data_IF_661848957257
#
_entry.id   IF_661848957257
#
_cell.length_a   1.000
_cell.length_b   1.000
_cell.length_c   1.000
_cell.angle_alpha   90.00
_cell.angle_beta   90.00
_cell.angle_gamma   90.00
#
_symmetry.space_group_name_H-M   'P 1'
#
loop_
_entity.id
_entity.type
_entity.pdbx_description
1 polymer ?
#
# COMPACT_ATOMS: atom_id res chain seq x y z
N UNK A 1 43.50 3.64 60.53
CA UNK A 1 43.37 2.11 60.42
C UNK A 1 41.94 2.20 60.32
N UNK A 2 41.94 0.43 59.39
CA UNK A 2 40.64 -0.11 59.04
C UNK A 2 40.32 0.71 57.86
N UNK A 3 40.26 -0.63 56.57
CA UNK A 3 39.35 -0.33 54.96
C UNK A 3 38.43 -1.51 56.00
N UNK A 4 37.26 -1.87 54.40
CA UNK A 4 36.27 -2.60 54.13
C UNK A 4 34.71 -2.27 53.72
N UNK A 5 34.10 -2.43 52.90
CA UNK A 5 34.05 -1.83 51.62
C UNK A 5 32.48 -2.03 51.19
N UNK A 6 32.42 -0.88 50.12
CA UNK A 6 31.36 -0.76 48.71
C UNK A 6 30.81 -2.00 48.28
N UNK A 7 29.39 -2.15 48.76
CA UNK A 7 28.41 -2.87 47.91
C UNK A 7 27.73 -2.76 47.21
N UNK A 8 28.17 -3.02 45.32
CA UNK A 8 27.29 -2.50 44.30
C UNK A 8 25.97 -3.89 44.46
N UNK A 9 25.03 -3.45 44.25
CA UNK A 9 23.34 -3.24 43.62
C UNK A 9 23.45 -3.23 42.37
N UNK A 10 23.39 -4.95 41.67
CA UNK A 10 22.90 -5.04 40.37
C UNK A 10 22.22 -6.09 40.54
N UNK A 11 20.65 -6.28 39.71
CA UNK A 11 19.91 -7.03 39.46
C UNK A 11 20.33 -8.02 38.56
N UNK A 12 20.03 -9.17 38.86
CA UNK A 12 20.23 -10.18 37.87
C UNK A 12 19.30 -10.45 36.93
N UNK A 13 18.71 -10.50 35.68
CA UNK A 13 18.21 -10.67 34.65
C UNK A 13 18.39 -12.44 34.29
N UNK A 14 17.16 -13.02 34.69
CA UNK A 14 17.24 -14.46 34.58
C UNK A 14 16.39 -14.35 33.16
N UNK A 15 17.38 -14.82 31.81
CA UNK A 15 17.01 -15.18 30.53
C UNK A 15 16.99 -16.75 30.90
N UNK A 16 15.45 -17.21 31.09
CA UNK A 16 14.89 -18.63 31.21
C UNK A 16 14.47 -18.74 29.93
N UNK A 17 15.46 -19.47 28.74
CA UNK A 17 15.50 -19.79 27.13
C UNK A 17 15.19 -21.33 27.39
N UNK A 18 13.85 -22.07 27.43
CA UNK A 18 13.70 -23.39 27.17
C UNK A 18 13.30 -23.36 25.67
N UNK A 19 14.68 -23.85 24.86
CA UNK A 19 14.26 -24.25 23.41
C UNK A 19 14.22 -25.85 23.61
N UNK A 20 12.62 -26.43 22.71
CA UNK A 20 12.43 -27.57 22.79
C UNK A 20 13.32 -27.71 20.87
N UNK A 21 14.35 -28.93 21.16
CA UNK A 21 14.98 -29.09 19.99
C UNK A 21 14.56 -30.67 20.13
N UNK A 22 14.59 -31.33 18.76
CA UNK A 22 14.92 -32.70 18.70
C UNK A 22 16.18 -33.82 18.62
N UNK A 23 16.36 -34.44 19.12
CA UNK A 23 18.03 -35.16 19.48
C UNK A 23 17.99 -35.73 18.00
N UNK A 24 19.26 -35.75 17.28
CA UNK A 24 20.25 -36.04 16.09
C UNK A 24 20.67 -37.40 16.82
N UNK A 25 21.03 -38.55 15.85
CA UNK A 25 21.68 -39.64 15.57
C UNK A 25 23.30 -39.75 15.77
N UNK A 26 24.02 -40.86 15.94
CA UNK A 26 25.65 -40.74 15.13
C UNK A 26 25.59 -41.10 13.67
N UNK A 27 26.61 -40.81 13.35
CA UNK A 27 27.27 -41.22 12.05
C UNK A 27 28.52 -42.29 11.79
N UNK A 28 27.79 -43.43 10.91
CA UNK A 28 28.85 -44.15 10.81
C UNK A 28 29.82 -43.76 9.71
N UNK A 29 31.48 -44.34 9.79
CA UNK A 29 32.39 -44.31 8.90
C UNK A 29 32.22 -45.08 8.15
N UNK A 30 32.69 -44.77 6.36
CA UNK A 30 32.56 -45.27 5.44
C UNK A 30 34.15 -44.75 4.84
N UNK A 31 34.51 -46.19 3.98
CA UNK A 31 35.92 -46.23 3.34
C UNK A 31 36.20 -44.99 2.48
N UNK A 32 37.49 -45.04 2.59
CA UNK A 32 37.85 -43.57 1.75
C UNK A 32 38.36 -43.81 -0.05
N UNK A 33 38.17 -44.79 -0.91
CA UNK A 33 38.97 -45.21 -1.89
C UNK A 33 37.45 -45.24 -2.93
N UNK A 34 36.05 -45.28 -2.50
CA UNK A 34 34.48 -45.49 -3.06
C UNK A 34 34.37 -43.88 -3.04
N UNK A 35 34.71 -43.27 -2.08
CA UNK A 35 34.30 -41.44 -1.86
C UNK A 35 34.83 -40.44 -3.05
N UNK A 36 35.62 -41.14 -3.84
CA UNK A 36 36.11 -40.01 -4.93
C UNK A 36 35.88 -40.18 -6.25
N UNK A 37 35.28 -40.96 -6.97
CA UNK A 37 34.51 -41.18 -7.67
C UNK A 37 33.40 -40.98 -7.65
N UNK A 38 32.68 -41.30 -6.53
CA UNK A 38 31.31 -41.24 -5.93
C UNK A 38 31.02 -39.20 -5.49
N UNK A 39 32.11 -38.70 -5.42
CA UNK A 39 32.13 -37.57 -5.16
C UNK A 39 32.51 -36.48 -6.46
N UNK A 40 33.23 -36.98 -7.67
CA UNK A 40 33.23 -36.37 -8.86
C UNK A 40 31.57 -36.25 -9.56
N UNK A 41 30.90 -37.70 -9.32
CA UNK A 41 29.45 -37.90 -9.79
C UNK A 41 28.72 -36.65 -9.22
N UNK A 42 29.02 -36.59 -7.89
CA UNK A 42 28.31 -35.96 -7.56
C UNK A 42 28.10 -34.36 -7.56
N UNK A 43 29.55 -34.17 -7.70
CA UNK A 43 29.91 -32.66 -8.09
C UNK A 43 29.34 -32.28 -9.68
N UNK A 44 29.40 -33.27 -10.64
CA UNK A 44 29.22 -32.80 -11.66
C UNK A 44 27.03 -32.57 -11.83
N UNK A 45 27.01 -33.99 -10.90
CA UNK A 45 24.93 -33.11 -10.93
C UNK A 45 25.02 -32.13 -10.36
N UNK A 46 25.78 -31.71 -9.52
CA UNK A 46 25.84 -30.33 -8.87
C UNK A 46 25.81 -29.59 -9.37
N UNK A 47 27.22 -29.04 -10.29
CA UNK A 47 27.64 -28.31 -10.82
C UNK A 47 26.60 -28.04 -12.38
N UNK A 48 25.75 -29.38 -13.45
CA UNK A 48 24.78 -29.50 -14.04
C UNK A 48 23.21 -28.82 -13.42
N UNK A 49 23.03 -29.15 -12.10
CA UNK A 49 22.09 -28.54 -11.34
C UNK A 49 21.98 -27.16 -11.16
N UNK A 50 23.36 -26.44 -10.79
CA UNK A 50 23.27 -24.72 -10.79
C UNK A 50 23.54 -24.26 -12.02
N UNK A 51 23.47 -25.19 -13.20
CA UNK A 51 24.24 -24.74 -14.48
C UNK A 51 22.68 -24.39 -14.97
N UNK A 52 21.67 -25.18 -14.61
CA UNK A 52 20.43 -25.88 -14.80
C UNK A 52 19.35 -24.44 -14.22
N UNK A 53 19.54 -24.46 -12.80
CA UNK A 53 19.32 -23.42 -12.28
C UNK A 53 19.42 -21.78 -12.27
N UNK A 54 20.71 -21.52 -12.91
CA UNK A 54 21.07 -20.22 -13.38
C UNK A 54 20.32 -19.72 -14.92
N UNK A 55 20.55 -20.58 -15.83
CA UNK A 55 19.72 -20.55 -16.93
C UNK A 55 18.12 -20.27 -16.73
N UNK A 56 17.81 -21.41 -15.85
CA UNK A 56 16.29 -20.73 -15.65
C UNK A 56 15.85 -19.38 -15.08
N UNK A 57 16.69 -19.02 -13.98
CA UNK A 57 16.67 -17.62 -13.40
C UNK A 57 17.20 -17.04 -14.41
N UNK A 58 17.88 -16.78 -14.81
CA UNK A 58 18.06 -15.97 -16.26
C UNK A 58 17.02 -15.99 -17.64
N UNK A 59 16.06 -16.75 -17.90
CA UNK A 59 14.95 -16.82 -18.32
C UNK A 59 13.95 -16.10 -17.77
N UNK A 60 13.39 -16.32 -16.29
CA UNK A 60 12.71 -15.85 -15.80
C UNK A 60 12.84 -14.45 -15.74
N UNK A 61 14.18 -14.06 -15.34
CA UNK A 61 14.77 -12.97 -15.29
C UNK A 61 14.24 -11.65 -16.93
N UNK A 62 14.67 -12.87 -17.81
CA UNK A 62 14.28 -12.35 -19.42
C UNK A 62 12.65 -11.78 -19.49
N UNK A 63 11.87 -13.11 -19.04
CA UNK A 63 10.62 -13.02 -19.02
C UNK A 63 9.77 -11.77 -17.87
N UNK A 64 10.27 -11.52 -16.86
CA UNK A 64 9.89 -10.75 -15.94
C UNK A 64 9.82 -9.24 -17.00
N UNK A 65 11.07 -8.79 -17.42
CA UNK A 65 11.32 -7.80 -18.12
C UNK A 65 10.62 -7.63 -19.53
N UNK A 66 9.64 -8.50 -19.82
CA UNK A 66 9.14 -8.01 -20.85
C UNK A 66 7.39 -8.50 -20.46
N UNK A 67 6.78 -8.83 -19.41
CA UNK A 67 5.73 -8.77 -18.81
C UNK A 67 4.84 -6.97 -18.98
N UNK A 68 3.96 -6.71 -19.13
CA UNK A 68 3.27 -5.69 -19.35
C UNK A 68 3.32 -4.87 -18.08
N UNK A 69 3.78 -3.93 -17.20
CA UNK A 69 3.43 -3.26 -16.08
C UNK A 69 1.96 -3.78 -15.80
N UNK A 70 1.87 -3.52 -14.38
CA UNK A 70 0.56 -3.70 -13.86
C UNK A 70 -0.25 -2.78 -14.07
N UNK A 71 -0.06 -1.71 -14.71
CA UNK A 71 -0.66 -0.41 -14.75
C UNK A 71 -1.00 -0.25 -16.99
N UNK A 72 -0.65 -1.49 -17.15
CA UNK A 72 -0.74 -1.55 -18.51
C UNK A 72 -2.63 -1.68 -18.90
N UNK A 73 -3.41 -1.05 -20.07
CA UNK A 73 -4.36 -1.55 -20.27
C UNK A 73 -5.05 -3.00 -19.71
N UNK A 74 -4.21 -3.56 -20.20
CA UNK A 74 -4.43 -5.32 -20.88
C UNK A 74 -4.52 -5.73 -19.47
N UNK A 75 -2.95 -5.77 -19.02
CA UNK A 75 -2.77 -6.04 -17.33
C UNK A 75 -4.08 -6.00 -16.51
N UNK A 76 -4.25 -4.92 -16.69
CA UNK A 76 -5.81 -4.30 -15.78
C UNK A 76 -6.72 -5.04 -15.85
N UNK A 77 -7.09 -4.54 -17.31
CA UNK A 77 -8.34 -5.52 -17.58
C UNK A 77 -8.45 -6.70 -17.24
N UNK A 78 -7.26 -7.92 -17.28
CA UNK A 78 -7.52 -9.11 -16.67
C UNK A 78 -7.54 -9.05 -14.93
N UNK A 79 -6.30 -8.16 -14.26
CA UNK A 79 -6.92 -8.03 -13.01
C UNK A 79 -8.03 -7.76 -12.93
N UNK A 80 -8.67 -6.93 -13.07
CA UNK A 80 -10.08 -6.29 -12.64
C UNK A 80 -10.96 -7.23 -12.84
N UNK A 81 -10.84 -8.09 -13.77
CA UNK A 81 -11.69 -9.63 -13.44
C UNK A 81 -11.75 -10.32 -12.71
N UNK A 82 -10.16 -10.69 -12.11
CA UNK A 82 -10.27 -11.53 -10.86
C UNK A 82 -10.41 -10.97 -9.43
N UNK A 83 -10.36 -9.50 -9.78
CA UNK A 83 -10.50 -8.80 -8.41
C UNK A 83 -11.12 -7.38 -8.51
N UNK A 84 -12.31 -7.80 -8.52
CA UNK A 84 -13.55 -6.95 -8.84
C UNK A 84 -13.43 -4.98 -7.69
N UNK A 85 -13.13 -5.97 -6.42
CA UNK A 85 -13.11 -4.76 -5.56
C UNK A 85 -11.77 -4.48 -5.06
N UNK A 86 -11.27 -3.30 -4.53
CA UNK A 86 -9.54 -3.21 -4.62
C UNK A 86 -9.62 -1.80 -4.23
N UNK A 87 -8.63 -1.46 -3.43
CA UNK A 87 -7.99 -0.22 -3.31
C UNK A 87 -6.50 -0.03 -4.19
N UNK A 88 -6.46 1.67 -4.32
CA UNK A 88 -4.75 1.42 -4.71
C UNK A 88 -4.33 2.42 -4.36
N UNK A 89 -3.75 2.03 -3.19
CA UNK A 89 -3.25 3.40 -2.49
C UNK A 89 -1.74 4.22 -3.30
N UNK A 90 -1.84 5.30 -3.31
CA UNK A 90 -0.86 6.09 -4.42
C UNK A 90 0.39 7.06 -3.51
N UNK A 91 1.41 7.21 -3.93
CA UNK A 91 1.67 8.01 -3.52
C UNK A 91 2.86 9.04 -4.56
N UNK A 92 2.50 9.81 -4.50
CA UNK A 92 3.22 10.94 -6.29
C UNK A 92 3.84 11.83 -5.68
N UNK A 93 5.05 12.28 -6.45
CA UNK A 93 5.93 13.08 -6.67
C UNK A 93 5.61 14.32 -6.13
N UNK A 94 6.83 15.02 -6.15
CA UNK A 94 6.33 16.40 -5.71
C UNK A 94 5.92 17.33 -7.01
N UNK A 95 4.82 17.81 -7.22
CA UNK A 95 3.96 19.23 -8.32
C UNK A 95 5.37 20.07 -8.85
N UNK A 96 5.45 20.04 -9.81
CA UNK A 96 6.60 21.40 -10.41
C UNK A 96 5.40 22.09 -11.71
N UNK A 97 5.43 22.69 -11.97
CA UNK A 97 5.00 23.89 -13.18
C UNK A 97 6.31 24.19 -13.64
N UNK A 98 6.66 24.18 -15.08
CA UNK A 98 7.58 24.60 -15.88
C UNK A 98 7.79 26.06 -15.51
N UNK A 99 8.48 26.94 -15.10
CA UNK A 99 8.72 28.01 -14.99
C UNK A 99 7.96 28.65 -13.78
N UNK A 100 7.72 27.85 -12.57
CA UNK A 100 6.56 27.98 -11.16
C UNK A 100 7.77 27.45 -9.95
N UNK A 101 7.19 27.75 -9.06
CA UNK A 101 7.57 27.09 -7.59
C UNK A 101 6.85 25.85 -7.45
N UNK A 102 8.15 24.81 -7.08
CA UNK A 102 7.65 23.46 -6.45
C UNK A 102 6.54 23.32 -5.53
N UNK A 103 6.13 22.11 -5.76
CA UNK A 103 5.11 22.22 -4.85
C UNK A 103 5.65 21.49 -3.58
N UNK A 104 5.09 21.34 -2.55
CA UNK A 104 5.91 20.50 -0.74
C UNK A 104 6.48 19.15 -1.42
N UNK A 105 7.75 19.40 -0.88
CA UNK A 105 8.96 17.90 -0.97
C UNK A 105 7.92 16.59 -0.21
N UNK A 106 7.10 16.23 0.70
CA UNK A 106 6.18 15.24 1.08
C UNK A 106 5.54 14.76 0.19
N UNK A 107 5.35 15.14 -1.16
CA UNK A 107 4.85 14.77 -2.51
C UNK A 107 3.52 14.84 -1.68
N UNK A 108 2.57 13.75 -2.59
CA UNK A 108 0.85 13.94 -1.96
C UNK A 108 0.25 11.99 -2.09
N UNK A 109 -0.80 12.02 -1.10
CA UNK A 109 -1.05 10.48 -1.18
C UNK A 109 -2.60 10.55 -1.66
N UNK A 110 -3.20 9.68 -2.42
CA UNK A 110 -4.42 9.77 -3.24
C UNK A 110 -4.66 8.08 -2.95
N UNK A 111 -5.80 7.88 -3.14
CA UNK A 111 -6.62 6.76 -3.58
C UNK A 111 -7.86 6.17 -4.72
N UNK A 112 -7.41 5.02 -5.41
CA UNK A 112 -8.20 5.22 -5.98
C UNK A 112 -9.20 3.82 -5.58
N UNK A 113 -10.45 3.63 -5.59
CA UNK A 113 -11.66 2.76 -5.42
C UNK A 113 -12.26 1.97 -6.32
N UNK A 114 -12.09 0.75 -6.47
CA UNK A 114 -12.69 -0.25 -7.40
C UNK A 114 -13.94 -1.00 -6.76
N UNK A 115 -15.12 -0.42 -7.27
CA UNK A 115 -16.28 -1.20 -6.32
C UNK A 115 -17.05 -0.50 -5.71
N UNK A 116 -16.30 0.94 -6.04
CA UNK A 116 -16.75 2.01 -5.35
C UNK A 116 -17.27 3.48 -5.97
N UNK A 117 -18.30 3.87 -6.18
CA UNK A 117 -18.76 5.09 -7.03
C UNK A 117 -19.10 6.59 -6.13
N UNK A 118 -18.77 7.66 -6.74
CA UNK A 118 -19.65 9.34 -6.39
C UNK A 118 -21.12 8.78 -5.87
N UNK A 119 -21.92 9.16 -5.54
CA UNK A 119 -23.44 9.44 -5.29
C UNK A 119 -23.51 10.72 -5.87
N UNK A 120 -24.02 10.61 -7.26
CA UNK A 120 -24.13 12.32 -8.11
C UNK A 120 -25.05 12.99 -7.07
N UNK A 121 -25.24 14.24 -7.62
CA UNK A 121 -26.41 14.60 -6.70
C UNK A 121 -25.92 15.38 -5.29
N UNK A 122 -25.35 14.60 -4.71
CA UNK A 122 -25.09 14.86 -3.14
C UNK A 122 -24.56 16.25 -2.98
N UNK A 123 -25.26 16.61 -2.01
CA UNK A 123 -24.61 18.06 -1.64
C UNK A 123 -23.10 18.47 -0.97
N UNK A 124 -22.54 17.09 -1.06
CA UNK A 124 -21.06 17.13 -0.69
C UNK A 124 -20.53 16.02 -0.89
N UNK A 125 -19.14 15.84 -1.66
CA UNK A 125 -18.45 14.42 -2.01
C UNK A 125 -18.61 13.42 -1.07
N UNK A 126 -19.78 12.45 -1.42
CA UNK A 126 -20.07 11.21 -0.97
C UNK A 126 -19.37 10.19 -1.93
N UNK A 127 -19.32 9.13 -1.32
CA UNK A 127 -19.49 7.79 -2.31
C UNK A 127 -20.21 6.54 -1.70
N UNK A 128 -20.64 5.77 -2.20
CA UNK A 128 -21.02 4.48 -2.10
C UNK A 128 -20.88 3.14 -2.70
N UNK A 129 -21.22 2.08 -2.46
CA UNK A 129 -20.78 0.52 -3.25
C UNK A 129 -21.46 0.76 -4.58
N UNK A 130 -20.33 0.29 -5.25
CA UNK A 130 -20.99 -0.14 -7.08
C UNK A 130 -20.67 -1.09 -7.26
N UNK A 131 -21.11 -1.36 -8.38
CA UNK A 131 -20.86 -2.67 -9.61
C UNK A 131 -19.22 -2.81 -9.86
N UNK A 132 -18.90 -4.12 -9.98
CA UNK A 132 -17.45 -4.52 -10.43
C UNK A 132 -17.07 -3.50 -12.35
N UNK A 133 -16.18 -2.72 -11.60
CA UNK A 133 -15.98 -1.81 -13.49
C UNK A 133 -15.50 -0.32 -13.15
N UNK A 134 -16.21 0.00 -12.14
CA UNK A 134 -16.60 1.20 -11.74
C UNK A 134 -15.63 1.60 -10.92
N UNK A 135 -14.90 2.58 -11.06
CA UNK A 135 -14.62 3.56 -9.62
C UNK A 135 -14.15 4.34 -9.76
N UNK A 136 -13.94 5.07 -8.37
CA UNK A 136 -13.56 6.78 -8.01
C UNK A 136 -12.09 6.69 -7.41
N UNK A 137 -11.54 8.17 -8.12
CA UNK A 137 -10.43 8.49 -7.44
C UNK A 137 -10.57 9.51 -6.05
N UNK A 138 -9.78 9.15 -5.04
CA UNK A 138 -10.22 10.14 -3.65
C UNK A 138 -8.49 10.96 -3.29
N UNK A 139 -9.02 12.04 -3.34
CA UNK A 139 -7.94 12.73 -2.79
C UNK A 139 -8.58 13.91 -2.02
N UNK A 140 -7.29 14.10 -0.85
CA UNK A 140 -7.12 15.28 -0.10
C UNK A 140 -6.74 16.56 -0.52
N UNK A 141 -7.15 17.45 -0.20
CA UNK A 141 -6.25 18.89 -0.26
C UNK A 141 -6.37 20.08 0.35
N UNK A 142 -5.52 20.40 0.99
CA UNK A 142 -4.79 20.95 1.91
C UNK A 142 -5.98 22.61 1.40
N UNK A 143 -6.28 23.17 0.26
CA UNK A 143 -6.93 24.19 -0.14
C UNK A 143 -8.61 24.43 0.02
N UNK A 144 -9.13 23.04 0.69
CA UNK A 144 -10.40 22.60 0.83
C UNK A 144 -10.83 23.61 2.45
N UNK A 145 -12.40 23.63 2.51
CA UNK A 145 -12.66 24.64 3.31
C UNK A 145 -13.51 23.85 4.55
N UNK A 146 -14.36 22.84 3.83
CA UNK A 146 -15.21 22.74 4.27
C UNK A 146 -15.89 20.36 3.82
N UNK A 147 -14.53 20.60 3.29
CA UNK A 147 -14.56 18.51 2.80
C UNK A 147 -13.13 18.50 3.01
N UNK A 148 -13.09 17.13 3.39
CA UNK A 148 -11.96 16.77 3.93
C UNK A 148 -11.42 16.30 2.05
N UNK A 149 -11.83 15.56 1.18
CA UNK A 149 -11.35 14.73 0.16
C UNK A 149 -12.73 15.13 -1.01
N UNK A 150 -12.15 14.68 -1.95
CA UNK A 150 -12.86 14.84 -3.31
C UNK A 150 -13.21 14.20 -4.02
N UNK A 151 -14.01 13.36 -4.65
CA UNK A 151 -14.52 12.03 -5.56
C UNK A 151 -13.80 12.19 -7.25
N UNK A 152 -13.46 12.03 -7.81
CA UNK A 152 -13.10 11.70 -9.10
C UNK A 152 -13.24 10.50 -9.83
N UNK A 153 -14.47 10.25 -11.23
CA UNK A 153 -14.95 8.91 -11.34
C UNK A 153 -14.20 9.12 -11.99
N UNK A 154 -13.46 7.52 -12.35
CA UNK A 154 -13.03 6.64 -13.15
C UNK A 154 -11.21 6.77 -13.37
N UNK A 155 -10.98 5.68 -13.63
CA UNK A 155 -9.45 5.28 -13.36
C UNK A 155 -9.06 6.70 -14.67
N UNK A 156 -9.16 6.50 -15.41
CA UNK A 156 -8.83 7.79 -16.99
C UNK A 156 -8.28 9.01 -16.85
N UNK A 157 -9.68 9.51 -16.07
CA UNK A 157 -9.68 11.08 -15.34
C UNK A 157 -8.99 11.28 -14.07
N UNK A 158 -8.62 10.03 -13.26
CA UNK A 158 -8.15 10.63 -12.08
C UNK A 158 -6.62 10.20 -12.40
N UNK A 159 -6.24 9.44 -13.20
CA UNK A 159 -4.71 9.44 -12.73
C UNK A 159 -4.41 10.40 -14.90
N UNK A 160 -5.14 10.66 -15.77
CA UNK A 160 -4.16 10.99 -17.09
C UNK A 160 -5.30 12.11 -17.06
N UNK A 161 -6.11 12.53 -16.56
CA UNK A 161 -7.51 13.84 -17.18
C UNK A 161 -7.81 13.52 -18.38
N UNK A 162 -7.94 12.61 -18.71
CA UNK A 162 -8.80 12.35 -19.91
C UNK A 162 -7.94 12.23 -21.42
N UNK A 163 -6.50 12.39 -21.33
CA UNK A 163 -5.80 12.93 -22.21
C UNK A 163 -5.46 11.48 -22.65
N UNK A 164 -5.17 11.42 -23.93
CA UNK A 164 -4.45 10.00 -24.22
C UNK A 164 -2.85 10.13 -24.12
N UNK A 165 -2.21 9.05 -24.50
CA UNK A 165 -0.70 9.07 -24.13
C UNK A 165 0.05 9.54 -24.88
N UNK A 166 -0.37 9.34 -26.42
CA UNK A 166 0.51 10.51 -27.47
C UNK A 166 -0.33 11.80 -27.90
N UNK A 167 -1.02 12.01 -27.01
CA UNK A 167 -1.51 13.46 -26.86
C UNK A 167 -0.62 14.81 -26.43
N UNK A 168 -0.43 16.09 -26.91
CA UNK A 168 0.43 17.02 -26.44
C UNK A 168 -0.18 17.32 -25.23
N UNK A 169 0.50 17.61 -23.90
CA UNK A 169 -0.24 18.51 -22.79
C UNK A 169 0.36 19.33 -22.70
N UNK A 170 -0.65 20.98 -23.65
CA UNK A 170 -0.46 22.27 -23.72
C UNK A 170 -1.55 22.73 -23.13
N UNK A 171 -1.51 24.10 -23.23
CA UNK A 171 -2.71 24.75 -22.64
C UNK A 171 -4.32 24.46 -22.70
N UNK A 172 -4.41 24.18 -24.12
CA UNK A 172 -5.57 23.60 -24.67
C UNK A 172 -5.87 22.18 -24.30
N UNK A 173 -5.23 21.35 -23.88
CA UNK A 173 -5.39 20.17 -22.96
C UNK A 173 -6.04 20.15 -21.51
N UNK A 174 -5.35 21.39 -21.60
CA UNK A 174 -5.17 21.26 -19.69
C UNK A 174 -6.86 22.43 -19.30
N UNK A 175 -7.14 23.24 -20.07
CA UNK A 175 -8.34 24.01 -19.71
C UNK A 175 -9.14 23.11 -20.50
N UNK A 176 -9.56 22.24 -21.21
CA UNK A 176 -10.34 20.95 -21.30
C UNK A 176 -10.50 20.51 -20.52
N UNK A 177 -9.16 19.95 -19.98
CA UNK A 177 -9.72 18.70 -18.12
C UNK A 177 -10.10 20.04 -17.42
N UNK A 178 -9.60 20.66 -17.41
CA UNK A 178 -10.68 21.64 -16.28
C UNK A 178 -12.28 21.93 -16.55
N UNK A 179 -12.42 22.98 -17.93
CA UNK A 179 -13.86 22.44 -18.30
C UNK A 179 -14.65 21.54 -17.94
N UNK A 180 -14.19 20.34 -18.40
CA UNK A 180 -14.83 19.16 -18.40
C UNK A 180 -15.16 18.51 -16.41
N UNK A 181 -13.98 18.97 -15.78
CA UNK A 181 -14.01 18.65 -14.27
C UNK A 181 -15.24 19.36 -13.80
N UNK A 182 -15.17 21.05 -14.14
CA UNK A 182 -16.43 22.00 -13.92
C UNK A 182 -17.85 21.33 -14.38
N UNK A 183 -18.11 21.06 -15.36
CA UNK A 183 -19.27 20.51 -15.93
C UNK A 183 -20.01 19.74 -15.69
N UNK A 184 -19.16 18.39 -15.32
CA UNK A 184 -19.53 17.08 -14.50
C UNK A 184 -19.60 17.42 -13.24
N UNK A 185 -19.19 18.76 -12.56
CA UNK A 185 -19.72 19.05 -11.03
C UNK A 185 -18.75 18.64 -9.78
N UNK A 186 -17.18 17.90 -10.31
CA UNK A 186 -16.56 16.72 -9.65
C UNK A 186 -16.45 17.51 -8.14
N UNK A 187 -16.15 18.62 -8.04
CA UNK A 187 -16.23 19.84 -6.71
C UNK A 187 -17.27 20.25 -6.33
N UNK A 188 -18.89 20.16 -6.70
CA UNK A 188 -20.11 20.51 -5.85
C UNK A 188 -19.70 20.36 -4.67
N UNK A 189 -20.07 21.66 -3.94
CA UNK A 189 -20.24 21.62 -2.68
C UNK A 189 -19.02 21.62 -1.87
N UNK A 190 -17.68 21.73 -2.54
CA UNK A 190 -16.22 22.26 -1.58
C UNK A 190 -16.12 23.48 -1.95
N UNK A 191 -15.61 24.15 -0.62
CA UNK A 191 -15.15 25.25 -0.90
C UNK A 191 -13.94 25.27 -0.48
N UNK A 192 -13.34 26.75 -0.97
CA UNK A 192 -12.25 26.90 -1.34
C UNK A 192 -11.62 27.49 0.23
N UNK A 193 -10.61 27.51 0.85
CA UNK A 193 -9.92 28.18 1.90
C UNK A 193 -10.02 29.88 1.34
N UNK A 194 -10.64 30.79 2.19
CA UNK A 194 -10.45 32.12 2.23
C UNK A 194 -8.95 33.00 1.79
N UNK A 195 -7.97 32.52 2.07
CA UNK A 195 -6.83 32.87 1.91
C UNK A 195 -6.04 32.13 0.19
N UNK A 196 -6.57 31.22 -0.15
CA UNK A 196 -6.67 30.96 -1.29
C UNK A 196 -7.93 30.96 -2.08
N UNK A 197 -8.31 31.84 -1.89
CA UNK A 197 -10.02 32.10 -2.99
C UNK A 197 -9.53 33.62 -3.17
N UNK A 198 -8.99 33.98 -2.21
CA UNK A 198 -8.10 35.92 -2.25
C UNK A 198 -7.52 36.27 -3.80
N UNK A 199 -6.35 34.86 -3.96
CA UNK A 199 -5.61 34.41 -5.43
C UNK A 199 -6.38 34.51 -6.26
N UNK A 200 -7.51 34.35 -6.35
CA UNK A 200 -8.18 34.03 -7.89
C UNK A 200 -8.33 35.30 -9.00
N UNK A 201 -8.02 34.73 -9.98
CA UNK A 201 -7.52 35.99 -11.14
C UNK A 201 -9.11 36.26 -11.39
N UNK A 202 -9.29 37.70 -11.90
CA UNK A 202 -10.30 38.52 -12.36
C UNK A 202 -10.80 37.84 -13.19
N UNK A 203 -11.99 37.30 -13.17
CA UNK A 203 -13.65 37.09 -14.46
C UNK A 203 -13.55 35.71 -13.86
N UNK A 204 -12.34 34.95 -13.26
CA UNK A 204 -12.34 33.46 -13.11
C UNK A 204 -14.06 33.16 -12.14
N UNK A 205 -14.51 31.79 -12.19
CA UNK A 205 -14.92 31.59 -11.39
C UNK A 205 -14.24 30.73 -10.16
N UNK A 206 -15.83 30.79 -9.16
CA UNK A 206 -14.82 29.95 -7.95
C UNK A 206 -14.69 28.30 -8.08
N UNK A 207 -15.53 27.91 -8.92
CA UNK A 207 -15.53 26.77 -9.25
C UNK A 207 -13.93 25.75 -10.19
N UNK A 208 -14.12 27.18 -11.19
CA UNK A 208 -13.18 27.05 -12.25
C UNK A 208 -11.61 27.24 -11.60
N UNK A 209 -11.58 27.98 -10.40
CA UNK A 209 -10.30 28.14 -9.49
C UNK A 209 -9.82 26.92 -8.81
N UNK A 210 -10.98 26.94 -7.96
CA UNK A 210 -10.59 25.21 -7.48
C UNK A 210 -10.45 24.14 -8.27
N UNK A 211 -10.79 23.89 -9.12
CA UNK A 211 -10.58 22.78 -9.74
C UNK A 211 -9.02 23.17 -10.67
N UNK A 212 -8.57 24.18 -11.22
CA UNK A 212 -7.70 24.56 -11.64
C UNK A 212 -6.20 24.52 -10.71
N UNK A 213 -6.50 24.95 -9.59
CA UNK A 213 -5.68 24.45 -7.63
C UNK A 213 -5.67 22.81 -7.44
N UNK A 214 -6.44 22.11 -7.97
CA UNK A 214 -6.35 20.34 -8.04
C UNK A 214 -5.95 19.68 -9.14
N UNK A 215 -5.64 20.24 -10.00
CA UNK A 215 -5.15 19.31 -11.49
C UNK A 215 -3.54 18.81 -10.74
N UNK A 216 -3.23 17.96 -11.20
CA UNK A 216 -2.13 17.41 -10.64
C UNK A 216 -1.89 16.96 -9.35
N UNK A 217 -3.02 17.00 -8.82
CA UNK A 217 -2.98 16.83 -6.94
C UNK A 217 -4.12 15.51 -6.83
N UNK A 218 -5.48 16.43 -7.05
CA UNK A 218 -6.52 15.91 -6.70
C UNK A 218 -6.81 14.98 -7.69
N UNK A 219 -6.57 14.93 -9.25
CA UNK A 219 -6.85 14.48 -11.01
C UNK A 219 -5.84 14.77 -12.04
N UNK A 220 -6.08 14.45 -13.12
CA UNK A 220 -4.78 14.25 -13.44
C UNK A 220 -3.89 13.94 -13.22
N UNK A 221 -3.36 13.39 -12.32
CA UNK A 221 -2.32 13.20 -11.47
C UNK A 221 -0.91 12.85 -12.17
N UNK A 222 -0.96 12.10 -13.31
CA UNK A 222 0.16 12.05 -14.99
C UNK A 222 0.04 13.51 -15.59
N UNK A 223 -0.59 14.56 -14.84
CA UNK A 223 -0.03 15.92 -15.62
C UNK A 223 1.03 16.10 -14.84
N UNK A 224 1.70 16.11 -13.63
CA UNK A 224 2.70 17.12 -12.87
C UNK A 224 3.01 15.95 -12.25
N UNK A 225 3.33 14.54 -11.70
CA UNK A 225 3.40 13.95 -11.10
C UNK A 225 3.62 12.24 -11.74
N UNK A 226 4.56 11.54 -10.82
CA UNK A 226 4.46 10.31 -11.02
C UNK A 226 3.74 9.22 -9.94
N UNK A 227 3.11 8.81 -10.10
CA UNK A 227 2.08 7.82 -8.91
C UNK A 227 2.88 6.60 -8.76
N UNK A 228 3.26 6.11 -7.29
CA UNK A 228 3.46 4.98 -7.25
C UNK A 228 2.51 4.18 -6.51
N UNK A 229 1.58 2.96 -7.04
CA UNK A 229 0.91 2.64 -6.06
C UNK A 229 0.64 1.18 -5.62
N UNK A 230 0.51 1.10 -4.39
CA UNK A 230 -0.16 -0.35 -3.82
C UNK A 230 -1.19 -0.49 -4.46
N UNK A 231 -1.45 -1.61 -5.06
CA UNK A 231 -2.51 -2.14 -5.36
C UNK A 231 -3.07 -3.01 -4.07
N UNK A 232 -4.26 -3.24 -3.46
CA UNK A 232 -4.91 -4.46 -2.63
C UNK A 232 -6.37 -4.84 -2.81
N UNK A 233 -6.47 -5.73 -3.18
CA UNK A 233 -7.87 -6.95 -3.18
C UNK A 233 -8.63 -6.36 -1.88
N UNK A 234 -9.63 -5.92 -1.75
CA UNK A 234 -10.59 -6.00 -0.65
C UNK A 234 -11.83 -6.60 -0.92
N UNK A 235 -12.81 -7.37 0.20
CA UNK A 235 -13.56 -8.01 0.30
C UNK A 235 -14.86 -6.47 0.12
N UNK A 236 -15.93 -6.27 -0.29
CA UNK A 236 -16.78 -5.27 -0.49
C UNK A 236 -17.22 -5.32 0.94
N UNK A 237 -17.24 -6.07 2.12
CA UNK A 237 -17.79 -5.42 3.32
C UNK A 237 -16.79 -4.51 3.78
N UNK A 238 -15.64 -4.79 3.40
CA UNK A 238 -14.45 -4.38 4.01
C UNK A 238 -13.98 -3.25 3.31
N UNK A 239 -14.54 -2.97 1.56
CA UNK A 239 -14.45 -1.67 0.91
C UNK A 239 -15.81 -0.73 1.26
N UNK A 240 -16.61 -1.33 1.83
CA UNK A 240 -17.76 -0.99 2.85
C UNK A 240 -16.99 -0.37 3.82
N UNK A 241 -16.21 -0.55 4.65
CA UNK A 241 -15.77 0.36 6.19
C UNK A 241 -14.67 1.34 5.64
N UNK A 242 -14.40 0.97 4.29
CA UNK A 242 -13.42 2.51 3.49
C UNK A 242 -14.53 3.45 3.27
N UNK A 243 -15.06 3.19 2.74
CA UNK A 243 -16.68 3.62 2.01
C UNK A 243 -17.08 4.82 3.38
N UNK A 244 -17.44 4.31 4.46
CA UNK A 244 -17.90 4.56 5.25
C UNK A 244 -17.37 5.63 5.95
N UNK A 245 -15.77 5.09 6.36
CA UNK A 245 -15.06 5.79 6.93
C UNK A 245 -14.94 7.43 6.49
N UNK A 246 -14.59 7.26 4.90
CA UNK A 246 -14.22 8.85 4.06
C UNK A 246 -15.50 9.51 4.00
N UNK A 247 -16.84 8.98 4.03
CA UNK A 247 -18.18 9.46 3.99
C UNK A 247 -17.83 10.40 5.21
N UNK A 248 -18.08 9.81 6.63
CA UNK A 248 -17.77 10.37 8.05
C UNK A 248 -16.95 11.28 7.96
N UNK A 249 -15.77 11.69 7.02
CA UNK A 249 -14.87 12.81 7.21
C UNK A 249 -15.28 13.96 6.71
N UNK A 250 -16.19 13.56 5.16
CA UNK A 250 -17.01 14.67 4.51
C UNK A 250 -17.89 15.04 5.55
N UNK A 251 -18.79 14.06 6.15
CA UNK A 251 -20.14 14.66 7.17
C UNK A 251 -19.49 15.10 8.22
N UNK A 252 -18.44 15.45 8.42
CA UNK A 252 -17.74 16.17 9.78
C UNK A 252 -17.03 17.72 9.60
N UNK A 253 -16.64 17.34 7.90
CA UNK A 253 -15.87 18.41 7.37
C UNK A 253 -16.86 19.48 6.45
N UNK A 254 -17.95 19.46 6.37
CA UNK A 254 -19.52 19.93 6.08
C UNK A 254 -19.63 20.70 7.43
N UNK A 255 -19.93 19.47 8.32
CA UNK A 255 -20.65 20.39 9.98
C UNK A 255 -19.78 21.30 10.82
N UNK A 256 -18.24 21.13 10.61
CA UNK A 256 -17.52 21.69 11.67
C UNK A 256 -16.41 22.71 10.75
N UNK A 257 -16.35 22.28 9.32
CA UNK A 257 -15.26 23.01 8.72
C UNK A 257 -14.31 21.60 8.22
N UNK A 258 -13.37 22.13 7.33
CA UNK A 258 -11.96 21.34 7.48
C UNK A 258 -10.77 22.05 7.67
N UNK A 259 -9.73 21.07 9.10
CA UNK A 259 -8.58 22.08 9.21
C UNK A 259 -7.76 21.08 8.64
N UNK A 260 -6.99 21.23 7.52
CA UNK A 260 -5.77 20.40 7.00
C UNK A 260 -4.75 20.63 7.88
N UNK A 261 -3.63 19.89 8.32
CA UNK A 261 -2.70 19.89 9.12
C UNK A 261 -1.38 18.76 8.51
N UNK A 262 -0.59 19.42 8.27
CA UNK A 262 0.94 18.29 7.61
C UNK A 262 1.08 17.19 8.55
N UNK A 263 1.06 17.41 9.68
CA UNK A 263 1.99 16.35 10.85
C UNK A 263 0.33 15.45 11.79
N UNK A 264 -1.14 16.11 11.36
CA UNK A 264 -1.92 15.07 12.39
C UNK A 264 -3.21 14.40 10.89
N UNK A 265 -3.64 15.74 10.29
CA UNK A 265 -4.63 15.75 9.67
C UNK A 265 -4.38 15.90 7.66
N UNK A 266 -3.40 15.33 7.35
CA UNK A 266 -3.55 15.40 6.08
C UNK A 266 -3.99 14.15 4.82
N UNK A 267 -3.43 13.92 3.68
CA UNK A 267 -3.87 13.12 3.17
C UNK A 267 -3.49 12.08 3.09
N UNK A 268 -2.15 11.49 4.17
CA UNK A 268 -1.72 10.10 4.67
C UNK A 268 -3.10 9.54 5.75
N UNK A 269 -3.06 10.38 6.39
CA UNK A 269 -3.94 10.19 7.68
C UNK A 269 -5.73 9.63 7.25
N UNK A 270 -6.07 10.53 6.26
CA UNK A 270 -7.23 9.87 5.58
C UNK A 270 -7.04 8.72 4.93
N UNK A 271 -6.14 8.33 4.47
CA UNK A 271 -6.23 6.87 3.65
C UNK A 271 -5.69 6.28 4.89
N UNK A 272 -4.56 6.15 5.79
CA UNK A 272 -4.54 5.29 6.31
C UNK A 272 -5.46 4.71 7.34
N UNK A 273 -6.29 6.11 7.93
CA UNK A 273 -7.19 5.48 8.79
C UNK A 273 -8.75 5.36 8.29
N UNK A 274 -8.82 5.13 7.08
CA UNK A 274 -9.86 4.53 6.16
C UNK A 274 -9.35 2.77 5.85
N UNK A 275 -7.47 2.43 5.67
CA UNK A 275 -7.81 1.33 5.61
C UNK A 275 -7.49 0.84 7.06
N UNK A 276 -7.52 1.67 7.99
CA UNK A 276 -7.82 0.72 9.36
C UNK A 276 -8.97 0.61 9.59
N UNK A 277 -10.08 1.31 9.38
CA UNK A 277 -11.33 1.11 9.36
C UNK A 277 -11.68 -0.51 8.33
N UNK A 278 -10.74 -0.57 7.97
CA UNK A 278 -11.06 -2.09 6.85
C UNK A 278 -10.09 -2.73 7.83
N UNK A 279 -9.28 -2.85 9.09
CA UNK A 279 -8.22 -3.60 9.87
C UNK A 279 -6.94 -4.05 8.79
N UNK A 280 -6.66 -3.04 7.66
CA UNK A 280 -5.44 -3.24 6.80
C UNK A 280 -4.27 -2.53 7.66
N UNK A 281 -4.61 -1.41 8.47
CA UNK A 281 -3.70 -0.67 8.95
C UNK A 281 -3.93 -0.17 10.32
N UNK A 282 -3.23 0.18 11.12
CA UNK A 282 -3.04 1.02 12.41
C UNK A 282 -3.76 2.09 12.32
N UNK A 283 -4.48 2.47 13.45
CA UNK A 283 -5.38 3.60 13.38
C UNK A 283 -4.40 4.68 13.72
N UNK A 284 -4.20 6.13 13.27
CA UNK A 284 -3.43 7.16 13.42
C UNK A 284 -4.26 7.97 13.91
N UNK A 285 -3.56 8.88 15.01
CA UNK A 285 -4.71 9.50 15.78
C UNK A 285 -4.84 11.22 14.78
N UNK A 286 -5.56 11.61 14.81
CA UNK A 286 -5.66 12.92 14.11
C UNK A 286 -6.35 13.76 15.15
N UNK A 287 -4.98 15.32 15.27
CA UNK A 287 -5.18 16.33 15.96
C UNK A 287 -5.77 17.41 15.41
N UNK A 288 -6.49 18.19 16.06
CA UNK A 288 -7.14 19.50 15.47
C UNK A 288 -5.47 20.73 15.69
N UNK A 289 -5.94 21.61 15.09
CA UNK A 289 -5.43 22.69 14.67
C UNK A 289 -4.35 23.55 16.29
N UNK A 290 -3.02 23.60 16.24
CA UNK A 290 -2.82 24.39 17.26
C UNK A 290 -0.82 24.08 17.57
N UNK A 291 0.15 24.72 18.01
CA UNK A 291 1.12 24.74 18.10
C UNK A 291 1.81 23.59 18.89
N UNK A 292 1.37 23.49 20.03
CA UNK A 292 1.10 22.66 21.44
C UNK A 292 0.78 21.63 21.15
N UNK A 293 0.02 21.03 20.20
CA UNK A 293 -1.01 20.10 19.52
C UNK A 293 0.28 18.93 18.51
N UNK A 294 1.31 20.47 18.05
CA UNK A 294 1.90 19.61 16.56
C UNK A 294 3.17 19.15 17.38
N UNK A 295 3.75 19.72 18.73
CA UNK A 295 4.90 19.53 18.95
C UNK A 295 4.51 18.58 19.85
N UNK A 296 3.76 17.94 20.37
CA UNK A 296 3.17 17.02 21.71
C UNK A 296 3.14 15.59 20.45
N UNK A 297 2.78 15.71 19.46
CA UNK A 297 1.97 14.34 18.23
C UNK A 297 3.53 14.32 17.67
N UNK A 298 4.78 15.07 17.44
CA UNK A 298 5.78 15.07 16.89
C UNK A 298 6.81 14.23 18.05
N UNK A 299 6.75 14.52 18.98
CA UNK A 299 7.29 14.13 20.16
C UNK A 299 7.17 12.87 20.36
N UNK A 300 5.49 12.58 20.87
CA UNK A 300 4.72 11.06 20.98
C UNK A 300 4.91 10.42 20.01
N UNK A 301 4.86 10.73 18.39
CA UNK A 301 5.39 9.60 17.34
C UNK A 301 6.83 9.28 17.45
N UNK A 302 7.53 9.78 17.79
CA UNK A 302 9.18 9.62 17.86
C UNK A 302 9.74 8.54 19.10
N UNK A 303 8.51 8.85 20.01
CA UNK A 303 8.90 8.40 21.24
C UNK A 303 8.01 6.83 21.24
N UNK A 304 6.72 6.81 20.61
CA UNK A 304 6.37 5.71 19.52
C UNK A 304 7.15 4.99 18.72
N UNK A 305 7.88 5.45 17.74
CA UNK A 305 8.72 5.23 17.13
C UNK A 305 10.10 4.06 17.88
N UNK A 306 10.60 4.78 18.81
CA UNK A 306 11.68 4.05 19.40
C UNK A 306 11.13 2.86 20.00
N UNK A 307 9.82 3.04 21.12
CA UNK A 307 9.40 1.71 21.90
C UNK A 307 8.88 1.29 20.90
N UNK A 308 8.69 1.17 19.53
CA UNK A 308 8.56 -0.40 18.77
C UNK A 308 6.80 0.22 18.30
N UNK A 309 6.41 1.23 19.34
CA UNK A 309 4.88 1.26 18.62
C UNK A 309 4.43 2.61 17.02
N UNK A 310 3.05 2.33 16.61
CA UNK A 310 3.03 2.73 15.63
C UNK A 310 2.97 4.30 15.75
N UNK A 311 3.99 5.41 15.01
CA UNK A 311 3.54 6.39 15.13
C UNK A 311 2.78 7.18 14.45
N UNK A 312 1.75 8.41 15.28
CA UNK A 312 0.65 8.83 14.64
C UNK A 312 1.04 9.71 13.69
N UNK A 313 2.07 10.16 13.26
CA UNK A 313 3.14 10.60 12.10
C UNK A 313 2.65 9.94 10.66
N UNK A 314 2.06 10.61 9.64
CA UNK A 314 1.97 9.66 8.20
C UNK A 314 2.05 10.94 7.28
N UNK A 315 3.18 10.10 6.01
CA UNK A 315 3.61 10.59 5.06
C UNK A 315 3.23 9.78 3.92
N UNK A 316 3.15 10.42 2.68
CA UNK A 316 2.36 9.25 1.58
C UNK A 316 3.23 7.98 1.57
N UNK A 317 4.73 8.22 1.06
CA UNK A 317 5.57 7.31 0.70
C UNK A 317 5.59 6.02 1.89
N UNK A 318 5.20 6.53 3.39
CA UNK A 318 5.68 5.64 4.18
C UNK A 318 4.41 4.61 4.11
N UNK A 319 3.43 5.55 4.11
CA UNK A 319 1.57 4.90 3.88
C UNK A 319 1.79 3.71 2.42
N UNK A 320 2.34 4.15 1.09
CA UNK A 320 2.14 3.21 0.12
C UNK A 320 3.13 2.10 0.83
N UNK A 321 4.66 1.79 1.31
CA UNK A 321 5.02 0.57 1.85
C UNK A 321 4.45 0.13 3.23
N UNK A 322 3.90 0.74 3.94
CA UNK A 322 3.02 -0.10 4.51
C UNK A 322 1.44 -1.01 3.95
N UNK A 323 1.06 -0.24 2.87
CA UNK A 323 -0.10 -0.81 1.92
C UNK A 323 0.46 -2.41 1.75
N UNK A 324 1.59 -1.77 0.86
CA UNK A 324 2.29 -3.21 0.42
C UNK A 324 2.91 -4.17 1.36
N UNK A 325 3.38 -4.12 2.33
CA UNK A 325 3.33 -4.55 3.77
C UNK A 325 2.00 -5.65 4.26
N UNK A 326 1.25 -4.51 4.38
CA UNK A 326 -0.13 -5.51 4.72
C UNK A 326 -0.17 -6.35 3.93
N UNK A 327 -0.42 -6.10 2.55
CA UNK A 327 -0.79 -6.91 0.81
C UNK A 327 0.11 -7.99 1.12
N UNK A 328 1.46 -8.20 1.42
CA UNK A 328 2.26 -9.14 0.99
C UNK A 328 3.22 -9.72 2.44
N UNK A 329 3.39 -8.92 2.84
CA UNK A 329 4.41 -9.62 4.30
C UNK A 329 3.64 -9.83 5.85
N UNK A 330 2.78 -9.90 6.10
CA UNK A 330 2.65 -10.17 7.25
C UNK A 330 2.15 -11.53 7.20
N UNK A 331 2.80 -12.40 8.40
CA UNK A 331 3.04 -13.46 8.30
C UNK A 331 1.97 -14.60 8.50
N UNK A 332 0.95 -14.88 7.28
CA UNK A 332 0.44 -16.24 7.23
C UNK A 332 0.17 -16.82 7.37
N UNK A 333 1.57 -17.42 6.96
CA UNK A 333 1.94 -18.90 7.30
C UNK A 333 3.17 -19.55 8.26
N UNK A 334 2.72 -18.53 9.30
CA UNK A 334 3.21 -18.44 10.86
C UNK A 334 2.00 -18.99 11.72
N UNK A 335 1.46 -19.56 12.21
CA UNK A 335 -0.02 -19.58 12.83
C UNK A 335 0.70 -18.93 14.40
N UNK A 336 1.58 -18.82 14.84
CA UNK A 336 1.69 -18.17 16.05
C UNK A 336 2.09 -16.93 15.62
N UNK A 337 3.09 -16.72 15.43
CA UNK A 337 3.13 -14.61 14.34
C UNK A 337 1.87 -14.38 14.19
N UNK A 338 0.99 -14.85 13.39
CA UNK A 338 -0.40 -14.80 12.86
C UNK A 338 -1.28 -14.21 14.29
N UNK A 339 -0.84 -15.02 14.68
CA UNK A 339 -2.08 -14.95 16.06
C UNK A 339 -1.36 -13.97 17.23
N UNK A 340 -0.25 -13.73 16.87
CA UNK A 340 0.49 -12.33 17.71
C UNK A 340 -0.15 -11.03 16.55
N UNK A 341 -0.05 -11.40 15.51
CA UNK A 341 -0.82 -9.82 14.57
C UNK A 341 -1.86 -9.42 14.75
N UNK A 342 -2.47 -8.58 15.70
CA UNK A 342 -3.77 -8.22 15.86
C UNK A 342 -4.44 -7.68 14.58
N UNK A 343 -3.54 -7.26 13.33
CA UNK A 343 -4.63 -7.24 11.98
C UNK A 343 -5.02 -8.74 11.35
N UNK A 344 -3.96 -9.60 11.45
CA UNK A 344 -4.37 -10.62 11.07
C UNK A 344 -5.44 -11.40 11.78
N UNK A 345 -5.28 -11.32 12.97
CA UNK A 345 -6.44 -11.66 13.82
C UNK A 345 -7.64 -10.73 13.84
N UNK A 346 -7.79 -9.88 13.59
CA UNK A 346 -9.16 -9.24 13.33
C UNK A 346 -9.25 -9.32 11.84
N UNK A 347 -8.83 -9.37 11.02
CA UNK A 347 -9.49 -9.74 9.90
C UNK A 347 -9.95 -11.08 9.06
N UNK A 348 -8.76 -12.18 9.75
CA UNK A 348 -9.34 -13.47 10.09
C UNK A 348 -11.19 -13.94 10.99
N UNK A 349 -11.25 -12.79 11.83
CA UNK A 349 -12.81 -12.98 12.44
C UNK A 349 -13.35 -12.28 11.72
N UNK A 350 -13.41 -11.71 10.73
CA UNK A 350 -14.40 -11.12 10.04
C UNK A 350 -13.95 -11.70 8.42
N UNK A 351 -13.38 -13.10 8.62
CA UNK A 351 -12.89 -14.19 7.41
C UNK A 351 -12.13 -13.75 5.96
N UNK A 352 -11.67 -12.79 6.37
CA UNK A 352 -10.86 -12.37 5.22
C UNK A 352 -8.95 -11.84 5.50
N UNK A 353 -8.56 -11.59 5.13
CA UNK A 353 -7.02 -10.93 4.94
C UNK A 353 -6.49 -9.99 4.17
N UNK A 354 -6.25 -9.07 4.43
CA UNK A 354 -5.40 -7.91 3.98
C UNK A 354 -4.36 -8.78 2.80
N UNK A 355 -3.21 -10.00 3.62
CA UNK A 355 -2.31 -10.32 2.82
C UNK A 355 -3.08 -11.30 2.46
N UNK A 356 -3.04 -11.31 0.80
CA UNK A 356 -4.13 -12.37 0.09
C UNK A 356 -3.26 -11.99 -1.16
N UNK A 357 -3.56 -12.71 -2.51
CA UNK A 357 -3.28 -12.76 -3.66
C UNK A 357 -3.57 -11.68 -4.30
N UNK A 358 -2.72 -11.03 -5.32
CA UNK A 358 -3.89 -9.96 -6.27
C UNK A 358 -3.19 -8.44 -5.51
N UNK A 359 -1.98 -8.55 -4.27
CA UNK A 359 -1.52 -6.84 -4.08
C UNK A 359 -0.22 -6.86 -5.02
N UNK A 360 -0.48 -5.79 -5.52
CA UNK A 360 0.81 -5.56 -6.24
C UNK A 360 1.24 -4.19 -6.25
N UNK A 361 2.09 -3.57 -7.00
CA UNK A 361 2.98 -2.52 -7.54
C UNK A 361 2.71 -2.00 -8.31
N UNK A 362 2.17 -0.81 -8.72
CA UNK A 362 1.72 -0.51 -10.25
C UNK A 362 2.39 1.14 -10.23
N UNK A 363 3.02 1.41 -11.04
CA UNK A 363 3.06 2.77 -11.69
C UNK A 363 2.39 3.78 -12.60
N UNK A 364 2.21 4.67 -12.56
CA UNK A 364 1.85 5.70 -13.76
C UNK A 364 2.43 6.76 -13.74
N UNK A 365 3.53 6.83 -14.59
CA UNK A 365 4.24 7.50 -15.47
C UNK A 365 3.58 9.22 -15.76
N UNK A 366 4.70 10.22 -15.13
CA UNK A 366 4.11 11.38 -15.48
C UNK A 366 3.38 11.23 -17.10
N UNK A 367 2.91 11.98 -17.46
CA UNK A 367 3.16 12.50 -19.36
C UNK A 367 4.40 12.72 -19.88
N UNK A 368 4.76 12.14 -20.93
CA UNK A 368 6.21 11.78 -21.44
C UNK A 368 6.61 13.37 -21.82
N UNK A 369 8.37 14.02 -20.98
CA UNK A 369 8.85 15.12 -20.89
C UNK A 369 8.70 16.05 -22.81
N UNK A 370 8.66 14.86 -23.35
CA UNK A 370 8.71 15.35 -25.09
C UNK A 370 7.33 15.84 -25.62
N UNK A 371 6.02 15.38 -24.80
CA UNK A 371 4.79 15.91 -25.04
C UNK A 371 4.10 16.74 -23.93
N UNK A 372 4.78 17.05 -22.86
CA UNK A 372 4.50 17.79 -21.73
C UNK A 372 4.78 19.43 -21.78
N UNK A 373 4.24 20.30 -22.42
CA UNK A 373 4.71 21.67 -22.32
C UNK A 373 4.41 22.32 -21.28
N UNK A 374 3.64 21.98 -19.89
CA UNK A 374 3.22 22.58 -18.66
C UNK A 374 4.04 22.54 -17.38
N UNK A 375 4.67 21.23 -17.34
CA UNK A 375 5.04 20.63 -16.53
C UNK A 375 6.16 19.79 -16.22
N UNK A 376 7.46 19.86 -15.54
CA UNK A 376 8.52 19.30 -15.29
C UNK A 376 8.62 18.13 -14.22
N UNK A 377 9.02 17.28 -14.33
CA UNK A 377 9.43 16.01 -13.36
C UNK A 377 9.91 16.96 -11.63
N UNK A 378 9.28 16.46 -10.86
CA UNK A 378 9.50 16.91 -9.42
C UNK A 378 10.45 15.87 -8.42
N UNK A 379 10.66 16.13 -7.19
CA UNK A 379 11.22 14.65 -6.55
C UNK A 379 10.05 13.89 -6.10
N UNK A 380 11.05 12.78 -5.90
CA UNK A 380 10.58 11.66 -5.22
C UNK A 380 9.71 12.37 -3.93
N UNK A 381 9.11 11.58 -3.40
CA UNK A 381 7.94 11.79 -2.12
C UNK A 381 9.36 11.75 -0.82
N UNK A 382 8.70 12.25 -0.28
CA UNK A 382 9.61 12.01 1.35
C UNK A 382 9.43 11.11 1.76
N UNK A 383 10.64 10.09 2.39
CA UNK A 383 10.24 8.92 3.57
C UNK A 383 10.75 9.27 4.25
N UNK A 384 9.90 9.14 5.89
CA UNK A 384 10.22 9.30 7.06
C UNK A 384 10.75 7.72 7.25
N UNK A 385 11.89 7.92 8.00
CA UNK A 385 12.93 6.47 8.75
C UNK A 385 13.62 6.90 9.63
N UNK A 386 13.83 5.80 10.57
CA UNK A 386 14.49 5.70 11.25
C UNK A 386 16.13 5.00 10.69
N UNK A 387 17.26 5.61 10.47
CA UNK A 387 18.61 4.85 10.17
C UNK A 387 18.69 3.95 11.19
N UNK A 388 18.99 2.43 10.72
CA UNK A 388 19.17 1.52 11.01
C UNK A 388 18.01 0.62 11.41
N UNK A 389 16.64 1.19 12.06
CA UNK A 389 15.91 1.12 12.86
C UNK A 389 14.77 0.66 11.92
N UNK A 390 14.48 1.52 10.70
CA UNK A 390 13.31 1.57 9.86
C UNK A 390 13.66 1.79 8.66
N UNK A 391 14.07 1.23 7.69
CA UNK A 391 14.43 1.17 6.26
C UNK A 391 13.92 1.58 5.24
N UNK A 392 13.03 2.49 5.52
CA UNK A 392 11.66 2.42 4.90
C UNK A 392 12.02 3.08 3.49
N UNK A 393 13.04 4.08 3.46
CA UNK A 393 13.78 4.83 2.34
C UNK A 393 14.19 3.75 1.10
N UNK A 394 15.12 2.83 1.59
CA UNK A 394 15.67 1.85 1.03
C UNK A 394 14.08 0.75 0.40
N UNK A 395 13.41 0.67 0.91
CA UNK A 395 12.30 -0.35 0.72
C UNK A 395 11.48 0.37 -0.40
N UNK A 396 10.69 1.77 -0.01
CA UNK A 396 10.27 2.43 -1.09
C UNK A 396 11.25 2.72 -2.55
N UNK A 397 12.46 2.91 -2.26
CA UNK A 397 13.23 2.77 -3.58
C UNK A 397 13.20 0.89 -4.37
N UNK A 398 13.42 0.35 -3.45
CA UNK A 398 13.42 -1.06 -4.42
C UNK A 398 12.25 -1.52 -4.88
N UNK A 399 10.74 -0.88 -4.53
CA UNK A 399 9.51 -0.98 -4.69
C UNK A 399 9.28 -0.19 -5.98
N UNK A 400 9.83 1.22 -6.15
CA UNK A 400 9.28 2.41 -7.10
C UNK A 400 10.58 2.35 -8.21
N UNK A 401 11.38 1.01 -7.73
CA UNK A 401 12.46 0.99 -8.78
C UNK A 401 12.55 -0.45 -9.31
N UNK A 402 12.63 -0.81 -8.80
CA UNK A 402 13.11 -2.58 -9.14
C UNK A 402 11.97 -3.55 -8.09
N UNK A 403 10.54 -3.30 -8.32
CA UNK A 403 9.95 -4.46 -7.31
C UNK A 403 10.04 -5.97 -7.88
N UNK A 404 10.07 -6.97 -6.62
CA UNK A 404 10.68 -7.80 -6.88
C UNK A 404 8.83 -8.36 -8.10
N UNK A 405 9.55 -9.53 -8.71
CA UNK A 405 8.47 -9.76 -9.69
C UNK A 405 6.86 -10.36 -9.51
N UNK A 406 6.86 -11.07 -8.17
CA UNK A 406 5.36 -11.15 -7.66
C UNK A 406 5.06 -9.89 -6.96
N UNK A 407 5.32 -9.02 -7.17
CA UNK A 407 4.65 -7.66 -6.74
C UNK A 407 4.67 -7.27 -8.10
N UNK A 408 4.99 -7.28 -8.92
CA UNK A 408 4.61 -6.50 -10.47
C UNK A 408 4.20 -7.11 -11.06
N UNK A 409 3.98 -8.67 -10.95
CA UNK A 409 3.04 -9.31 -12.25
C UNK A 409 2.12 -10.08 -11.42
N UNK A 410 1.16 -10.32 -11.80
CA UNK A 410 -0.02 -10.69 -11.52
C UNK A 410 -0.40 -12.48 -11.59
N UNK A 411 0.52 -12.78 -12.28
CA UNK A 411 0.39 -14.42 -12.59
C UNK A 411 1.87 -15.12 -11.88
N UNK A 412 2.73 -14.04 -11.45
CA UNK A 412 3.83 -14.06 -10.75
C UNK A 412 3.54 -14.14 -8.84
N UNK A 413 2.48 -13.49 -8.61
CA UNK A 413 2.23 -13.01 -7.57
C UNK A 413 1.08 -14.09 -7.13
N UNK A 414 0.28 -14.83 -8.09
CA UNK A 414 -0.91 -15.59 -7.72
C UNK A 414 0.01 -16.89 -7.46
N UNK A 415 0.72 -17.38 -8.62
CA UNK A 415 1.79 -18.67 -7.93
C UNK A 415 2.73 -18.68 -6.81
N UNK A 416 2.78 -17.48 -6.13
CA UNK A 416 3.92 -17.32 -5.31
C UNK A 416 2.67 -17.47 -3.62
N UNK A 417 1.61 -17.25 -4.00
CA UNK A 417 0.09 -17.06 -3.08
C UNK A 417 0.03 -18.56 -3.22
N UNK A 418 -0.42 -19.28 -4.16
CA UNK A 418 -0.12 -20.93 -3.98
C UNK A 418 0.78 -21.48 -3.23
N UNK A 419 1.96 -21.21 -3.22
CA UNK A 419 2.81 -22.01 -2.93
C UNK A 419 2.91 -21.52 -1.14
N UNK A 420 2.87 -20.46 -1.50
CA UNK A 420 2.73 -19.88 0.56
C UNK A 420 1.47 -20.80 0.79
N UNK A 421 0.51 -20.64 0.44
CA UNK A 421 -0.62 -21.07 1.26
C UNK A 421 -0.41 -22.85 1.39
N UNK A 422 -0.11 -23.41 0.59
CA UNK A 422 0.29 -24.87 0.72
C UNK A 422 1.17 -25.49 1.47
N UNK A 423 2.19 -24.06 1.32
CA UNK A 423 3.25 -24.49 2.69
C UNK A 423 2.73 -24.42 3.90
N UNK A 424 2.00 -23.23 4.19
CA UNK A 424 1.33 -22.83 5.07
C UNK A 424 0.49 -23.56 5.94
N UNK A 425 -0.42 -24.82 4.74
CA UNK A 425 -1.21 -25.65 5.26
C UNK A 425 0.00 -26.96 5.50
N UNK A 426 0.96 -27.47 5.05
CA UNK A 426 2.10 -28.24 5.53
C UNK A 426 2.44 -27.82 6.87
N UNK A 427 2.37 -27.01 7.07
CA UNK A 427 3.29 -26.64 8.25
C UNK A 427 2.09 -26.16 9.64
N UNK A 428 1.26 -26.33 9.41
CA UNK A 428 -0.15 -26.61 10.15
C UNK A 428 -0.26 -28.07 10.23
N UNK A 429 0.14 -28.99 9.26
CA UNK A 429 -0.36 -30.61 9.64
C UNK A 429 0.81 -31.15 10.69
N UNK A 430 2.08 -30.77 10.22
CA UNK A 430 3.40 -30.77 10.91
C UNK A 430 3.51 -30.45 12.56
N UNK A 431 3.41 -29.06 12.61
CA UNK A 431 3.18 -28.61 14.16
C UNK A 431 2.15 -28.73 15.21
N UNK A 432 3.01 -30.04 15.81
CA UNK A 432 2.25 -30.55 16.70
C UNK A 432 2.58 -29.98 18.26
N UNK A 433 1.32 -29.74 19.11
CA UNK A 433 1.77 -29.19 20.32
C UNK A 433 0.92 -27.34 20.95
N UNK A 434 -0.40 -27.33 21.49
CA UNK A 434 -0.57 -26.37 22.04
C UNK A 434 0.53 -25.45 23.09
N UNK A 435 1.29 -24.55 22.58
CA UNK A 435 1.91 -24.16 23.28
C UNK A 435 1.41 -23.17 24.68
N UNK A 436 1.58 -23.54 25.66
CA UNK A 436 0.70 -23.23 27.25
C UNK A 436 0.55 -21.99 27.52
N UNK A 437 1.46 -21.01 26.75
CA UNK A 437 1.69 -20.05 26.84
C UNK A 437 0.45 -18.72 25.78
N UNK A 438 0.31 -19.46 25.05
CA UNK A 438 -0.78 -18.64 23.65
C UNK A 438 -2.66 -18.91 24.52
N UNK A 439 -2.70 -19.02 25.65
CA UNK A 439 -3.74 -19.41 25.80
C UNK A 439 -4.85 -20.16 25.36
N UNK A 440 -6.00 -19.70 25.45
CA UNK A 440 -7.51 -20.97 24.99
C UNK A 440 -8.27 -20.46 23.48
N UNK A 441 -7.45 -18.95 23.03
CA UNK A 441 -8.24 -18.52 22.21
C UNK A 441 -6.93 -19.52 21.15
N UNK A 442 -5.72 -19.78 21.19
CA UNK A 442 -4.98 -20.20 20.05
C UNK A 442 -5.78 -20.94 19.13
N UNK A 443 -6.27 -22.19 19.77
CA UNK A 443 -6.69 -23.37 18.96
C UNK A 443 -7.90 -22.87 17.74
N UNK A 444 -8.51 -22.14 18.69
CA UNK A 444 -9.75 -21.44 17.92
C UNK A 444 -9.54 -20.62 17.00
N UNK A 445 -7.92 -19.68 16.96
CA UNK A 445 -7.81 -19.01 15.48
C UNK A 445 -7.02 -20.01 14.55
N UNK A 446 -6.17 -20.82 15.35
CA UNK A 446 -5.82 -21.81 15.10
C UNK A 446 -6.69 -22.74 13.25
N UNK A 447 -8.02 -23.19 14.02
CA UNK A 447 -9.06 -24.01 13.12
C UNK A 447 -9.19 -22.85 12.14
N UNK A 448 -9.14 -21.20 12.63
CA UNK A 448 -10.27 -20.53 11.42
C UNK A 448 -9.25 -19.57 11.05
N UNK A 449 -7.65 -20.25 10.99
CA UNK A 449 -6.83 -19.76 10.06
C UNK A 449 -6.36 -20.75 8.99
N UNK A 450 -6.29 -22.13 9.90
CA UNK A 450 -6.36 -23.66 8.64
C UNK A 450 -7.85 -23.50 7.36
N UNK A 451 -8.98 -22.84 7.89
CA UNK A 451 -10.00 -23.38 7.03
C UNK A 451 -10.40 -22.03 6.04
N UNK A 452 -9.43 -20.78 6.65
CA UNK A 452 -9.30 -19.82 5.83
C UNK A 452 -8.01 -19.80 4.28
N UNK A 453 -6.44 -20.63 4.84
CA UNK A 453 -6.06 -21.25 4.08
C UNK A 453 -6.00 -22.22 3.00
N UNK A 454 -7.38 -23.18 3.23
CA UNK A 454 -7.97 -24.08 2.84
C UNK A 454 -8.72 -23.48 1.36
N UNK A 455 -9.61 -22.31 1.92
CA UNK A 455 -10.20 -21.49 1.08
C UNK A 455 -9.68 -21.03 0.00
N UNK A 456 -8.70 -20.09 0.72
CA UNK A 456 -7.79 -19.55 -0.52
C UNK A 456 -7.28 -20.24 -1.24
N UNK A 457 -6.26 -21.16 -1.12
CA UNK A 457 -5.90 -22.38 -1.41
C UNK A 457 -6.57 -22.74 -2.88
N UNK A 458 -7.98 -22.78 -2.85
CA UNK A 458 -8.65 -23.28 -3.66
C UNK A 458 -9.17 -21.74 -4.69
N UNK A 459 -9.56 -21.30 -4.17
CA UNK A 459 -9.21 -19.85 -4.91
C UNK A 459 -8.52 -19.22 -5.46
N UNK A 460 -6.98 -19.23 -5.77
CA UNK A 460 -5.75 -18.91 -6.11
C UNK A 460 -5.55 -19.59 -7.31
N UNK A 461 -5.86 -21.03 -6.99
CA UNK A 461 -6.01 -21.91 -8.04
C UNK A 461 -6.85 -21.68 -9.00
N UNK A 462 -8.27 -21.53 -8.73
CA UNK A 462 -9.50 -21.04 -9.84
C UNK A 462 -8.89 -19.93 -10.31
N UNK A 463 -8.15 -19.09 -9.82
CA UNK A 463 -7.86 -17.62 -10.32
C UNK A 463 -6.74 -17.75 -11.31
N UNK A 464 -5.35 -18.90 -10.85
CA UNK A 464 -4.16 -18.99 -11.71
C UNK A 464 -4.77 -19.92 -13.06
N UNK A 465 -6.16 -20.71 -13.30
CA UNK A 465 -6.69 -20.80 -14.00
C UNK A 465 -7.31 -19.60 -15.43
N UNK A 466 -8.29 -18.81 -14.83
CA UNK A 466 -8.42 -18.09 -15.26
C UNK A 466 -7.52 -16.89 -15.61
N UNK A 467 -6.21 -16.81 -14.85
CA UNK A 467 -5.54 -15.50 -15.58
C UNK A 467 -4.92 -16.49 -16.73
N UNK A 468 -4.58 -17.54 -16.99
CA UNK A 468 -4.16 -18.27 -18.10
C UNK A 468 -5.03 -18.37 -19.26
N UNK A 469 -5.97 -17.93 -19.08
CA UNK A 469 -7.48 -18.24 -20.06
C UNK A 469 -7.20 -16.58 -20.83
N UNK A 470 -6.88 -15.32 -19.47
CA UNK A 470 -7.31 -14.25 -20.11
C UNK A 470 -6.07 -13.83 -20.34
N UNK A 471 -5.11 -13.79 -19.82
CA UNK A 471 -3.63 -13.47 -20.30
C UNK A 471 -3.18 -13.73 -21.79
N UNK A 472 -2.56 -12.41 -22.44
CA UNK A 472 -2.55 -12.53 -23.94
C UNK A 472 -0.63 -13.30 -24.09
#
# INVERSE_FOLDING_TARGET
>A
MSRVPKRSLWPALLVGGLLCFPKSAPAAEEPFETSVAAGLAAFRRQAGAVGGELERRTAELRAARQAPPASAPEALRVYESLFPAYVEVCTVTQYKEKGGEAGGFGGHATMFLSGACRVEGAAHPRLELCESGSGVGVSVNQAFANANWVAVPGRGQFFLGGLSPEAVLDRAAYDAAVRRAVEAGWFRGIAMRPDLLAKKPAGMSDAEHLVRSSIGTDFALGFARNAYCARLPMRREALGKVVAYLNALNEKAGAQGYHWNLYTNNCSHAINNALAAAGVLHPKTTRGPGRASQAATIIGSIAKGVLGLYPDLSFPANNFVRVVEAGNELPIDDARAAFRDRRLRLTLEEGWSATAPGALVARYPMHPPALNRLFEPGRDPFVFGFPGLWPKASKFKELVERPRPELADLGRNLEGYQLRYGSALRALDAGGGACPLEGEEFPAFRTRLRAYLEAQLADVEAKLLEYRRLAP
#
